data_IF_651404346246
#
_entry.id   IF_651404346246
#
_cell.length_a   1.000
_cell.length_b   1.000
_cell.length_c   1.000
_cell.angle_alpha   90.00
_cell.angle_beta   90.00
_cell.angle_gamma   90.00
#
_symmetry.space_group_name_H-M   'P 1'
#
loop_
_entity.id
_entity.type
_entity.pdbx_description
1 polymer ?
#
# COMPACT_ATOMS: atom_id res chain seq x y z
N UNK A 1 3.92 -0.20 12.55
CA UNK A 1 3.02 -0.79 12.92
C UNK A 1 2.86 -2.14 12.16
N UNK A 2 2.82 -1.97 10.45
CA UNK A 2 2.50 -3.06 9.96
C UNK A 2 2.72 -4.51 10.23
N UNK A 3 3.72 -4.97 10.37
CA UNK A 3 4.31 -5.78 10.48
C UNK A 3 4.11 -6.39 11.93
N UNK A 4 3.53 -6.04 13.00
CA UNK A 4 2.55 -6.17 13.96
C UNK A 4 1.55 -6.14 14.22
N UNK A 5 0.49 -5.49 13.20
CA UNK A 5 -0.86 -5.55 13.18
C UNK A 5 -0.81 -6.59 12.17
N UNK A 6 -0.34 -7.02 10.86
CA UNK A 6 -0.50 -8.32 9.95
C UNK A 6 -0.31 -9.41 11.34
N UNK A 7 0.97 -9.58 11.70
CA UNK A 7 0.46 -10.64 13.12
C UNK A 7 -0.36 -10.65 13.40
N UNK A 8 -0.86 -9.60 14.34
CA UNK A 8 -1.68 -9.56 15.52
C UNK A 8 -3.31 -10.18 14.47
N UNK A 9 -3.59 -9.29 12.85
CA UNK A 9 -4.80 -10.13 12.69
C UNK A 9 -4.53 -11.05 11.46
N UNK A 10 -3.61 -11.00 10.50
CA UNK A 10 -3.76 -12.53 9.68
C UNK A 10 -2.84 -13.39 10.38
N UNK A 11 -1.70 -13.14 11.33
CA UNK A 11 -1.55 -14.26 12.27
C UNK A 11 -2.53 -15.71 12.56
N UNK A 12 -3.64 -14.88 12.89
CA UNK A 12 -4.62 -15.82 13.47
C UNK A 12 -4.90 -16.61 11.87
N UNK A 13 -5.08 -16.44 10.75
CA UNK A 13 -5.04 -17.58 9.67
C UNK A 13 -3.80 -17.82 9.05
N UNK A 14 -2.74 -17.14 8.99
CA UNK A 14 -1.72 -17.66 8.16
C UNK A 14 -0.85 -17.54 8.66
N UNK A 15 0.28 -18.30 8.85
CA UNK A 15 2.01 -18.26 9.79
C UNK A 15 2.46 -16.61 9.01
N UNK A 16 2.63 -15.83 9.89
CA UNK A 16 3.25 -14.14 9.92
C UNK A 16 4.66 -14.24 10.46
N UNK A 17 5.57 -14.30 9.85
CA UNK A 17 7.07 -13.95 10.46
C UNK A 17 7.04 -12.62 10.59
N UNK A 18 6.93 -11.54 11.43
CA UNK A 18 6.70 -10.60 11.83
C UNK A 18 8.14 -9.43 11.95
N UNK A 19 9.30 -10.12 12.10
CA UNK A 19 10.45 -9.98 12.30
C UNK A 19 10.52 -9.87 10.53
N UNK A 20 10.59 -10.68 9.40
CA UNK A 20 10.60 -10.76 7.95
C UNK A 20 9.96 -9.55 7.82
N UNK A 21 8.52 -9.43 7.67
CA UNK A 21 8.05 -8.22 7.33
C UNK A 21 8.75 -7.10 8.01
N UNK A 22 9.21 -6.60 8.82
CA UNK A 22 9.72 -5.58 9.61
C UNK A 22 11.31 -5.79 8.62
N UNK A 23 11.96 -6.44 8.23
CA UNK A 23 13.39 -6.23 8.22
C UNK A 23 13.15 -5.98 6.40
N UNK A 24 12.40 -6.84 5.62
CA UNK A 24 11.63 -5.93 4.22
C UNK A 24 11.43 -4.53 4.55
N UNK A 25 10.27 -4.25 5.17
CA UNK A 25 9.75 -2.85 5.15
C UNK A 25 10.94 -2.23 5.62
N UNK A 26 11.86 -2.07 5.97
CA UNK A 26 13.13 -1.31 6.19
C UNK A 26 13.75 -1.13 5.67
N UNK A 27 13.77 -1.84 4.28
CA UNK A 27 15.15 -2.34 3.12
C UNK A 27 14.14 -1.48 2.01
N UNK A 28 12.49 -2.25 1.91
CA UNK A 28 12.10 -1.64 0.43
C UNK A 28 11.36 -0.30 0.57
N UNK A 29 11.46 -0.01 2.12
CA UNK A 29 10.32 1.59 2.28
C UNK A 29 11.49 2.64 2.68
N UNK A 30 12.21 2.11 3.99
CA UNK A 30 12.77 3.12 5.11
C UNK A 30 14.16 3.17 4.61
N UNK A 31 14.60 2.80 3.73
CA UNK A 31 16.20 2.93 3.42
C UNK A 31 16.07 3.67 1.97
N UNK A 32 15.39 3.37 0.95
CA UNK A 32 15.15 4.40 -0.02
C UNK A 32 15.03 5.72 0.49
N UNK A 33 13.24 5.71 1.34
CA UNK A 33 13.10 7.09 1.54
C UNK A 33 14.04 7.73 2.18
N UNK A 34 14.91 7.70 3.43
CA UNK A 34 15.39 7.93 3.84
C UNK A 34 16.70 8.39 3.07
N UNK A 35 17.47 7.79 2.08
CA UNK A 35 18.31 8.00 0.92
C UNK A 35 17.68 9.47 -0.21
N UNK A 36 16.24 8.97 -0.18
CA UNK A 36 15.96 10.15 -1.22
C UNK A 36 15.84 11.47 -0.07
N UNK A 37 16.07 11.25 0.89
CA UNK A 37 15.60 12.80 2.09
C UNK A 37 16.65 13.22 2.28
N UNK A 38 17.62 12.86 2.18
CA UNK A 38 19.23 12.82 2.19
C UNK A 38 19.98 13.71 0.89
N UNK A 39 19.74 13.10 -0.48
CA UNK A 39 19.86 13.24 -1.66
C UNK A 39 18.59 14.93 -1.25
N UNK A 40 17.28 15.06 -1.37
CA UNK A 40 17.23 16.38 -1.09
C UNK A 40 17.68 17.17 -0.63
N UNK A 41 18.25 17.16 0.50
CA UNK A 41 18.94 17.67 1.02
C UNK A 41 20.10 18.62 0.59
N UNK A 42 20.95 17.50 0.29
CA UNK A 42 22.30 17.82 -0.06
C UNK A 42 22.29 18.04 -1.61
N UNK A 43 21.92 17.97 -2.17
CA UNK A 43 21.92 17.84 -3.28
C UNK A 43 20.61 18.11 -4.78
N UNK A 44 20.15 19.08 -4.23
CA UNK A 44 18.62 20.03 -4.26
C UNK A 44 18.34 19.99 -6.00
N UNK A 45 19.95 20.26 -6.52
CA UNK A 45 19.35 20.66 -8.31
C UNK A 45 19.42 19.48 -9.04
N UNK A 46 20.14 18.40 -8.22
CA UNK A 46 19.44 17.06 -9.31
C UNK A 46 18.26 16.51 -8.43
N UNK A 47 17.49 16.49 -7.56
CA UNK A 47 16.43 16.13 -7.32
C UNK A 47 15.27 17.07 -7.76
N UNK A 48 15.74 18.40 -8.32
CA UNK A 48 14.62 19.26 -9.27
C UNK A 48 14.42 18.58 -10.15
N UNK A 49 15.87 18.32 -11.21
CA UNK A 49 15.42 17.68 -11.84
C UNK A 49 14.96 16.35 -11.69
N UNK A 50 15.05 15.51 -11.40
CA UNK A 50 14.75 13.93 -11.49
C UNK A 50 13.48 14.25 -10.75
N UNK A 51 12.56 14.98 -10.18
CA UNK A 51 11.31 15.42 -9.58
C UNK A 51 10.02 16.12 -10.66
N UNK A 52 10.89 16.58 -11.66
CA UNK A 52 10.08 16.71 -13.12
C UNK A 52 9.39 15.24 -13.81
N UNK A 53 10.38 14.51 -14.03
CA UNK A 53 10.40 13.42 -14.70
C UNK A 53 9.67 12.02 -14.13
N UNK A 54 9.93 12.22 -12.58
CA UNK A 54 9.68 11.31 -11.69
C UNK A 54 8.07 10.47 -11.60
N UNK A 55 7.28 11.84 -11.80
CA UNK A 55 5.47 11.28 -12.31
C UNK A 55 5.79 9.78 -12.93
N UNK A 56 6.08 10.65 -14.17
CA UNK A 56 6.00 9.34 -15.51
C UNK A 56 6.46 8.05 -15.44
N UNK A 57 7.76 8.33 -14.37
CA UNK A 57 8.27 6.98 -14.50
C UNK A 57 7.56 5.94 -13.20
N UNK A 58 6.88 6.74 -12.27
CA UNK A 58 6.29 6.31 -11.32
C UNK A 58 4.74 5.90 -11.83
N UNK A 59 4.52 6.28 -12.36
CA UNK A 59 3.11 5.85 -13.32
C UNK A 59 3.60 5.02 -14.44
N UNK A 60 4.49 4.71 -14.87
CA UNK A 60 4.90 3.26 -16.07
C UNK A 60 5.17 2.09 -14.96
N UNK A 61 5.62 2.47 -14.12
CA UNK A 61 6.04 1.51 -13.09
C UNK A 61 4.82 0.46 -12.33
N UNK A 62 4.76 1.78 -11.80
CA UNK A 62 2.93 0.58 -11.03
C UNK A 62 1.98 0.31 -12.09
N UNK A 63 2.36 0.94 -12.70
CA UNK A 63 1.42 -0.01 -14.22
C UNK A 63 1.85 -1.11 -14.42
N UNK A 64 3.28 -1.27 -14.47
CA UNK A 64 4.02 -2.96 -14.99
C UNK A 64 3.95 -3.26 -14.04
N UNK A 65 4.09 -2.86 -12.74
CA UNK A 65 3.94 -3.91 -11.28
C UNK A 65 2.42 -4.70 -11.45
N UNK A 66 1.47 -3.85 -11.25
CA UNK A 66 -0.05 -3.92 -11.62
C UNK A 66 -0.28 -4.79 -12.60
N UNK A 67 0.05 -4.92 -13.68
CA UNK A 67 0.37 -5.50 -14.70
C UNK A 67 0.37 -7.02 -14.61
N UNK A 68 1.90 -7.21 -14.01
CA UNK A 68 2.43 -8.57 -13.66
C UNK A 68 1.61 -9.16 -12.54
N UNK A 69 1.25 -8.43 -11.52
CA UNK A 69 0.66 -9.34 -10.74
C UNK A 69 -1.05 -9.35 -10.98
N UNK A 70 -1.48 -8.83 -12.01
CA UNK A 70 -2.73 -8.99 -12.61
C UNK A 70 -2.68 -10.89 -13.20
N UNK A 71 -1.40 -10.18 -14.28
CA UNK A 71 -1.43 -12.02 -15.00
C UNK A 71 -0.96 -12.91 -13.82
N UNK A 72 0.21 -12.68 -12.82
CA UNK A 72 0.76 -13.72 -12.08
C UNK A 72 -0.84 -14.70 -11.34
N UNK A 73 -1.65 -13.80 -10.80
CA UNK A 73 -3.16 -13.87 -10.16
C UNK A 73 -4.40 -14.41 -11.45
N UNK A 74 -4.34 -14.52 -12.77
CA UNK A 74 -5.49 -13.92 -13.30
C UNK A 74 -6.10 -15.26 -13.22
N UNK A 75 -5.84 -16.76 -12.74
CA UNK A 75 -6.81 -17.78 -12.64
C UNK A 75 -7.83 -17.14 -11.21
N UNK A 76 -7.01 -17.03 -9.93
CA UNK A 76 -7.76 -16.63 -9.19
C UNK A 76 -8.51 -15.33 -9.07
N UNK A 77 -7.94 -14.35 -10.16
CA UNK A 77 -8.90 -13.35 -10.77
C UNK A 77 -10.06 -13.65 -11.09
N UNK A 78 -10.21 -14.57 -11.98
CA UNK A 78 -11.38 -15.42 -13.20
C UNK A 78 -12.04 -16.18 -11.84
N UNK A 79 -11.85 -16.42 -10.86
CA UNK A 79 -12.45 -17.48 -10.03
C UNK A 79 -13.02 -16.43 -9.15
N UNK A 80 -12.24 -15.78 -7.98
CA UNK A 80 -13.29 -14.56 -6.87
C UNK A 80 -12.94 -13.59 -7.15
N UNK A 81 -12.29 -12.46 -8.66
CA UNK A 81 -11.99 -11.67 -8.42
C UNK A 81 -13.00 -10.66 -8.12
N UNK A 82 -14.56 -10.91 -8.55
CA UNK A 82 -15.77 -10.02 -8.15
C UNK A 82 -16.18 -10.06 -6.73
N UNK A 83 -15.71 -11.66 -5.92
CA UNK A 83 -16.02 -11.41 -4.70
C UNK A 83 -14.72 -10.33 -3.72
N UNK A 84 -13.79 -10.52 -4.04
CA UNK A 84 -12.52 -9.24 -3.89
C UNK A 84 -12.70 -7.91 -3.87
N UNK A 85 -13.06 -7.39 -5.17
CA UNK A 85 -13.87 -6.13 -5.24
C UNK A 85 -15.15 -5.53 -4.73
N UNK A 86 -16.02 -6.82 -4.35
CA UNK A 86 -17.42 -6.29 -3.40
C UNK A 86 -16.53 -6.44 -1.78
N UNK A 87 -15.84 -7.10 -1.42
CA UNK A 87 -14.99 -7.10 -0.26
C UNK A 87 -14.48 -5.56 0.04
N UNK A 88 -13.71 -5.50 -1.29
CA UNK A 88 -12.62 -3.91 -1.41
C UNK A 88 -13.64 -2.51 -0.97
N UNK A 89 -14.90 -2.33 -1.83
CA UNK A 89 -15.53 -1.07 -1.63
C UNK A 89 -16.00 -0.89 -0.11
N UNK A 90 -17.08 -1.68 0.62
CA UNK A 90 -16.96 -1.50 2.10
C UNK A 90 -16.05 -1.21 2.91
N UNK A 91 -14.87 -2.17 2.76
CA UNK A 91 -13.39 -1.68 3.49
C UNK A 91 -12.88 -0.15 2.88
N UNK A 92 -13.04 0.20 1.58
CA UNK A 92 -12.52 1.84 1.83
C UNK A 92 -13.83 2.71 2.39
N UNK A 93 -15.26 2.25 1.52
CA UNK A 93 -16.17 3.16 2.14
C UNK A 93 -16.42 3.24 3.90
N UNK A 94 -15.92 2.54 4.73
CA UNK A 94 -15.80 2.39 5.88
C UNK A 94 -14.35 3.11 6.45
N UNK A 95 -13.13 3.06 5.53
CA UNK A 95 -11.89 3.93 6.27
C UNK A 95 -12.48 5.40 5.55
N UNK A 96 -12.88 5.97 4.47
CA UNK A 96 -13.26 7.35 4.14
C UNK A 96 -13.98 8.03 5.61
N UNK A 97 -15.23 6.99 5.89
CA UNK A 97 -16.45 7.07 6.99
C UNK A 97 -15.64 7.61 7.90
N UNK A 98 -15.23 6.87 8.18
CA UNK A 98 -14.87 6.26 9.90
C UNK A 98 -13.98 7.43 10.07
N UNK A 99 -12.63 7.85 9.54
CA UNK A 99 -11.63 8.74 9.37
C UNK A 99 -11.94 9.98 9.39
N UNK A 100 -12.85 10.36 8.47
CA UNK A 100 -13.91 11.42 8.75
C UNK A 100 -14.20 11.96 9.69
N UNK A 101 -15.23 10.85 10.21
CA UNK A 101 -16.56 10.95 11.35
C UNK A 101 -15.55 11.42 12.48
N UNK A 102 -14.84 10.64 12.62
CA UNK A 102 -13.56 10.87 14.13
C UNK A 102 -12.87 11.99 13.69
N UNK A 103 -12.31 12.50 12.74
CA UNK A 103 -12.09 13.97 12.69
C UNK A 103 -12.83 14.75 13.11
N UNK A 104 -14.20 14.97 12.64
CA UNK A 104 -15.03 15.94 12.33
C UNK A 104 -15.41 15.72 14.13
N UNK A 105 -15.30 14.59 15.13
CA UNK A 105 -15.86 14.27 16.25
C UNK A 105 -14.97 14.98 17.51
N UNK A 106 -13.50 14.98 16.78
CA UNK A 106 -12.66 15.71 17.51
C UNK A 106 -11.87 17.23 17.23
N UNK A 107 -13.07 17.62 16.27
CA UNK A 107 -12.91 19.02 16.32
C UNK A 107 -12.05 19.35 15.53
N UNK A 108 -11.65 18.63 14.43
CA UNK A 108 -10.45 19.00 13.37
C UNK A 108 -11.52 19.75 11.81
N UNK A 109 -10.85 20.94 11.93
CA UNK A 109 -11.56 21.60 10.25
C UNK A 109 -12.00 21.17 9.46
N UNK A 110 -12.70 21.22 8.31
CA UNK A 110 -13.11 20.70 7.39
C UNK A 110 -11.92 20.01 6.66
N UNK A 111 -11.01 21.45 5.87
CA UNK A 111 -10.19 20.81 5.20
C UNK A 111 -8.81 19.63 5.82
N UNK A 112 -8.44 19.70 7.02
CA UNK A 112 -8.25 19.11 7.67
C UNK A 112 -8.44 16.94 8.05
N UNK A 113 -9.88 17.11 8.30
CA UNK A 113 -10.86 16.39 8.32
C UNK A 113 -10.93 15.27 6.76
N UNK A 114 -10.64 16.66 6.06
CA UNK A 114 -11.00 16.13 4.47
C UNK A 114 -9.72 14.84 3.89
N UNK A 115 -8.39 15.54 4.67
CA UNK A 115 -7.20 15.03 4.01
C UNK A 115 -6.88 14.02 4.96
N UNK A 116 -7.62 14.11 6.62
CA UNK A 116 -6.94 12.51 7.12
C UNK A 116 -8.08 11.07 6.08
N UNK A 117 -9.01 11.89 5.70
CA UNK A 117 -10.14 10.61 5.35
C UNK A 117 -9.83 10.28 4.05
N UNK A 118 -8.77 11.05 3.20
CA UNK A 118 -8.01 10.43 2.28
C UNK A 118 -6.89 9.66 2.85
N UNK A 119 -6.27 10.42 3.69
CA UNK A 119 -4.86 9.31 3.49
C UNK A 119 -5.10 8.57 5.08
N UNK A 120 -6.47 8.15 5.74
CA UNK A 120 -6.47 7.05 6.12
C UNK A 120 -6.89 5.89 5.28
N UNK A 121 -7.74 6.13 3.92
CA UNK A 121 -7.70 5.27 3.04
C UNK A 121 -7.06 4.81 1.58
N UNK A 122 -6.51 6.05 1.61
CA UNK A 122 -5.42 6.05 0.47
C UNK A 122 -3.91 5.01 1.10
N UNK A 123 -3.77 3.83 0.78
CA UNK A 123 -2.87 2.32 1.22
C UNK A 123 -2.23 2.73 -0.01
N UNK A 124 -0.94 2.25 0.77
CA UNK A 124 0.12 1.88 -0.47
C UNK A 124 -0.02 0.13 -0.82
N UNK A 125 -0.90 0.22 -2.19
CA UNK A 125 -1.27 -1.25 -2.36
C UNK A 125 0.03 -1.80 -3.06
N UNK A 126 1.00 -1.11 -3.49
CA UNK A 126 2.17 -1.48 -3.86
C UNK A 126 2.90 -2.18 -3.25
N UNK A 127 3.60 -2.00 -2.53
CA UNK A 127 4.35 -2.27 -0.91
C UNK A 127 3.43 -3.00 -0.30
N UNK A 128 2.06 -3.34 -0.25
CA UNK A 128 1.55 -4.46 -0.06
C UNK A 128 1.54 -5.91 -0.76
N UNK A 129 2.03 -5.50 -2.22
CA UNK A 129 1.53 -6.61 -2.94
C UNK A 129 3.48 -6.87 -3.13
N UNK A 130 4.29 -6.47 -2.68
CA UNK A 130 6.00 -6.94 -2.48
C UNK A 130 5.62 -7.58 -1.10
N UNK A 131 5.46 -7.20 -0.26
CA UNK A 131 5.45 -8.15 1.11
C UNK A 131 4.41 -9.07 1.18
N UNK A 132 3.29 -9.21 0.82
CA UNK A 132 2.79 -10.38 0.20
C UNK A 132 3.57 -11.70 -0.36
N UNK A 133 4.13 -11.05 -1.29
CA UNK A 133 4.80 -12.06 -2.78
C UNK A 133 6.12 -12.62 -1.75
N UNK A 134 6.55 -11.25 -0.88
CA UNK A 134 7.96 -12.17 -0.10
C UNK A 134 8.09 -12.99 1.16
N UNK A 135 6.35 -12.33 1.48
CA UNK A 135 6.36 -13.21 2.97
C UNK A 135 5.14 -14.65 3.28
N UNK A 136 4.56 -14.49 2.15
CA UNK A 136 2.94 -15.36 1.93
C UNK A 136 3.31 -16.16 1.18
N UNK A 137 4.29 -16.42 -0.07
CA UNK A 137 4.27 -17.29 -1.08
C UNK A 137 3.62 -17.04 -2.30
N UNK A 138 3.12 -17.85 -3.28
CA UNK A 138 2.28 -17.41 -4.12
C UNK A 138 0.53 -18.10 -3.72
N UNK A 139 0.43 -16.74 -2.24
CA UNK A 139 -0.74 -17.16 -2.23
C UNK A 139 -1.49 -16.03 -2.94
N UNK A 140 -1.75 -16.67 -4.05
CA UNK A 140 -2.53 -15.93 -5.16
C UNK A 140 -3.71 -15.00 -5.09
N UNK A 141 -4.18 -15.21 -3.95
CA UNK A 141 -6.04 -14.60 -2.97
C UNK A 141 -4.86 -13.36 -2.30
N UNK A 142 -3.98 -13.04 -2.16
CA UNK A 142 -3.38 -12.18 -0.86
C UNK A 142 -2.88 -11.23 -2.32
N UNK A 143 -2.47 -11.78 -3.67
CA UNK A 143 -1.29 -10.79 -4.32
C UNK A 143 -2.76 -10.53 -5.22
N UNK A 144 -3.78 -11.28 -5.83
CA UNK A 144 -4.77 -10.75 -6.18
C UNK A 144 -5.51 -9.54 -5.46
N UNK A 145 -6.07 -9.36 -3.97
CA UNK A 145 -6.43 -8.93 -3.48
C UNK A 145 -5.63 -7.15 -3.71
N UNK A 146 -4.54 -7.31 -3.74
CA UNK A 146 -3.24 -5.94 -3.88
C UNK A 146 -3.39 -5.27 -5.21
N UNK A 147 -3.46 -6.28 -6.03
CA UNK A 147 -3.92 -6.06 -7.69
C UNK A 147 -5.17 -5.28 -7.78
N UNK A 148 -5.98 -6.20 -7.08
CA UNK A 148 -7.41 -4.80 -7.36
C UNK A 148 -7.51 -3.49 -6.57
N UNK A 149 -7.12 -3.55 -5.54
CA UNK A 149 -6.69 -2.37 -4.83
C UNK A 149 -6.47 -1.57 -5.23
#
# INVERSE_FOLDING_TARGET
MTPFLTSKLAGQFIAVDPAGLFISTVQVVLFPMLLGAILNQYYNNLVKFVSLVMPFIVVATVAFLCGSEIAQSASAILSSGLQVVIAAIPLHDSGFFFSYVLSKLLGIGYISAQTISIEVDMQNSVLGAVLASQHFGNLSSANQSMAVY
#
